data_IF_056621481833
#
_entry.id   IF_056621481833
#
_cell.length_a   1.000
_cell.length_b   1.000
_cell.length_c   1.000
_cell.angle_alpha   90.00
_cell.angle_beta   90.00
_cell.angle_gamma   90.00
#
_symmetry.space_group_name_H-M   'P 1'
#
loop_
_entity.id
_entity.type
_entity.pdbx_description
1 polymer ?
#
# COMPACT_ATOMS: atom_id res chain seq x y z
N UNK A 1 -9.99 23.27 -23.74
CA UNK A 1 -9.66 21.60 -24.42
C UNK A 1 -8.09 22.03 -23.35
N UNK A 2 -8.07 21.49 -22.89
CA UNK A 2 -6.73 21.43 -21.15
C UNK A 2 -6.42 19.80 -20.90
N UNK A 3 -5.98 18.81 -21.64
CA UNK A 3 -6.18 17.58 -21.60
C UNK A 3 -3.81 17.33 -20.35
N UNK A 4 -4.69 16.86 -19.31
CA UNK A 4 -3.34 16.94 -19.16
C UNK A 4 -3.33 16.02 -17.22
N UNK A 5 -3.07 14.55 -17.35
CA UNK A 5 -2.47 13.69 -16.37
C UNK A 5 -3.21 14.12 -15.07
N UNK A 6 -4.90 14.22 -14.73
CA UNK A 6 -5.35 13.68 -13.51
C UNK A 6 -5.21 12.38 -13.06
N UNK A 7 -4.06 11.73 -12.41
CA UNK A 7 -3.72 10.32 -12.12
C UNK A 7 -5.29 9.77 -11.78
N UNK A 8 -5.92 9.45 -12.05
CA UNK A 8 -6.85 8.86 -11.70
C UNK A 8 -6.47 7.58 -11.05
N UNK A 9 -7.08 7.97 -9.77
CA UNK A 9 -7.03 6.85 -8.58
C UNK A 9 -7.48 5.39 -8.70
N UNK A 10 -6.87 4.31 -9.07
CA UNK A 10 -7.32 3.23 -9.66
C UNK A 10 -7.96 2.24 -8.43
N UNK A 11 -8.23 2.19 -8.19
CA UNK A 11 -9.51 0.71 -7.32
C UNK A 11 -8.78 -0.71 -7.67
N UNK A 12 -8.64 -1.28 -7.34
CA UNK A 12 -8.20 -2.65 -7.43
C UNK A 12 -8.59 -3.74 -6.29
N UNK A 13 -9.50 -4.54 -6.41
CA UNK A 13 -9.83 -5.36 -5.74
C UNK A 13 -11.38 -6.15 -5.84
N UNK A 14 -11.65 -6.70 -5.33
CA UNK A 14 -10.65 -7.20 -3.87
C UNK A 14 -10.05 -8.22 -4.30
N UNK A 15 -8.93 -8.50 -3.38
CA UNK A 15 -8.31 -9.46 -3.49
C UNK A 15 -7.51 -10.08 -2.38
N UNK A 16 -7.27 -11.38 -2.30
CA UNK A 16 -6.74 -12.18 -1.06
C UNK A 16 -5.61 -11.02 -0.75
N UNK A 17 -5.94 -11.64 0.96
CA UNK A 17 -4.36 -11.03 1.63
C UNK A 17 -3.23 -11.42 1.18
N UNK A 18 -3.18 -12.06 0.73
CA UNK A 18 -1.98 -13.24 -0.09
C UNK A 18 -1.62 -12.19 -0.99
N UNK A 19 -2.02 -12.33 -1.70
CA UNK A 19 -2.00 -11.15 -3.31
C UNK A 19 -1.35 -9.69 -3.11
N UNK A 20 -2.08 -9.08 -1.88
CA UNK A 20 -1.61 -8.03 -0.93
C UNK A 20 -0.11 -8.28 -0.28
N UNK A 21 0.13 -9.15 0.55
CA UNK A 21 1.34 -9.03 0.44
C UNK A 21 2.88 -9.64 -0.40
N UNK A 22 2.23 -10.78 -1.63
CA UNK A 22 3.12 -10.88 -2.14
C UNK A 22 3.15 -9.26 -3.28
N UNK A 23 2.45 -8.25 -3.78
CA UNK A 23 2.23 -6.89 -4.19
C UNK A 23 3.39 -5.99 -3.46
N UNK A 24 3.05 -5.80 -2.14
CA UNK A 24 4.31 -5.29 -1.36
C UNK A 24 5.50 -6.11 -1.43
N UNK A 25 5.78 -7.05 -1.41
CA UNK A 25 7.10 -7.90 -1.46
C UNK A 25 8.03 -7.61 -2.93
N UNK A 26 6.82 -7.70 -4.35
CA UNK A 26 7.12 -6.84 -5.43
C UNK A 26 7.88 -5.65 -5.33
N UNK A 27 7.67 -4.52 -4.26
CA UNK A 27 7.66 -3.30 -4.52
C UNK A 27 6.33 -2.31 -5.02
N UNK A 28 5.15 -3.16 -5.41
CA UNK A 28 3.81 -2.52 -5.90
C UNK A 28 2.88 -1.61 -5.39
N UNK A 29 3.15 -1.52 -4.00
CA UNK A 29 2.42 -0.80 -2.99
C UNK A 29 3.64 -0.35 -1.91
N UNK A 30 3.16 1.08 -2.06
CA UNK A 30 3.78 2.03 -0.78
C UNK A 30 3.24 2.04 -0.08
N UNK A 31 4.16 2.74 1.47
CA UNK A 31 3.20 2.78 2.52
C UNK A 31 2.15 3.40 2.73
N UNK A 32 2.19 4.89 1.76
CA UNK A 32 0.99 5.83 1.32
C UNK A 32 -0.14 5.12 0.64
N UNK A 33 -0.25 4.21 -0.09
CA UNK A 33 -1.36 3.32 -0.85
C UNK A 33 -2.45 3.19 0.13
N UNK A 34 -3.55 3.43 -0.28
CA UNK A 34 -4.94 3.45 0.42
C UNK A 34 -5.51 1.49 0.57
N UNK A 35 -5.68 1.27 1.61
CA UNK A 35 -5.80 -0.20 1.75
C UNK A 35 -7.35 -0.07 2.09
N UNK A 36 -8.21 -1.30 1.85
CA UNK A 36 -9.56 -1.47 2.49
C UNK A 36 -9.81 -2.35 2.37
N UNK A 37 -10.80 -3.20 3.91
CA UNK A 37 -11.11 -4.53 4.24
C UNK A 37 -12.11 -4.45 5.22
N UNK A 38 -12.66 -5.80 5.79
CA UNK A 38 -13.92 -5.69 6.22
C UNK A 38 -12.97 -5.68 7.96
N UNK A 39 -11.54 -6.08 8.13
CA UNK A 39 -10.60 -5.54 9.26
C UNK A 39 -11.01 -3.72 9.52
N UNK A 40 -10.84 -3.17 8.36
CA UNK A 40 -10.62 -1.94 8.50
C UNK A 40 -11.99 -1.19 8.88
N UNK A 41 -13.25 -2.11 8.84
CA UNK A 41 -14.98 -1.22 8.49
C UNK A 41 -15.04 -0.40 7.63
N UNK A 42 -14.83 -1.51 6.49
CA UNK A 42 -14.70 -0.68 5.45
C UNK A 42 -14.38 0.85 5.04
N UNK A 43 -13.35 1.47 5.73
CA UNK A 43 -12.35 2.25 5.58
C UNK A 43 -11.39 2.26 4.83
N UNK A 44 -11.15 2.73 3.99
CA UNK A 44 -10.03 3.65 3.65
C UNK A 44 -8.82 3.98 4.14
N UNK A 45 -7.50 3.51 4.58
CA UNK A 45 -6.47 3.65 5.37
C UNK A 45 -5.35 3.60 4.71
N UNK A 46 -4.69 4.24 4.92
CA UNK A 46 -2.92 4.05 4.44
C UNK A 46 -2.41 2.33 4.88
N UNK A 47 -1.39 2.49 3.84
CA UNK A 47 -1.02 0.57 4.38
C UNK A 47 -0.24 0.83 5.71
N UNK A 48 0.37 2.03 5.96
CA UNK A 48 1.66 1.90 7.27
C UNK A 48 1.12 2.35 8.48
N UNK A 49 -0.50 2.27 8.63
CA UNK A 49 -1.62 2.31 9.26
C UNK A 49 -1.94 0.85 9.86
N UNK A 50 -1.77 0.20 8.54
CA UNK A 50 -1.90 -1.56 8.71
C UNK A 50 -0.26 -2.54 9.39
N UNK A 51 -0.52 -2.81 10.67
CA UNK A 51 0.71 -3.36 11.00
C UNK A 51 1.23 -4.58 10.09
N UNK A 52 0.38 -5.63 10.20
CA UNK A 52 0.93 -6.55 9.49
C UNK A 52 1.34 -6.10 8.30
N UNK A 53 0.92 -5.05 7.21
CA UNK A 53 1.22 -5.04 6.17
C UNK A 53 2.44 -4.02 6.08
N UNK A 54 2.48 -3.01 7.41
CA UNK A 54 3.92 -2.70 6.96
C UNK A 54 5.13 -3.26 8.03
N UNK A 55 4.94 -4.45 8.75
CA UNK A 55 5.51 -5.49 9.42
C UNK A 55 6.25 -6.32 7.74
N UNK A 56 5.34 -6.35 6.71
CA UNK A 56 5.83 -7.27 5.50
C UNK A 56 6.76 -6.18 4.63
N UNK A 57 6.10 -4.99 4.71
CA UNK A 57 7.03 -3.87 3.40
C UNK A 57 8.27 -4.00 4.08
N UNK A 58 8.53 -3.87 5.66
CA UNK A 58 9.61 -3.46 6.45
C UNK A 58 10.89 -4.89 6.15
N UNK A 59 10.72 -5.67 6.03
CA UNK A 59 10.92 -7.02 5.87
C UNK A 59 11.19 -7.07 4.51
N UNK A 60 10.77 -6.91 3.53
CA UNK A 60 10.76 -7.14 2.07
C UNK A 60 11.83 -5.86 1.27
N UNK A 61 11.54 -4.51 2.10
CA UNK A 61 12.31 -3.32 1.66
C UNK A 61 13.28 -2.47 2.98
N UNK A 62 14.62 -3.72 3.19
CA UNK A 62 15.63 -2.81 4.41
C UNK A 62 15.71 -1.84 4.27
N UNK A 63 16.41 -1.20 2.61
CA UNK A 63 16.85 -0.15 2.26
C UNK A 63 16.34 0.85 2.53
N UNK A 64 14.77 0.89 2.06
CA UNK A 64 14.41 2.16 2.20
C UNK A 64 13.66 2.39 3.60
N UNK A 65 13.74 1.53 4.55
CA UNK A 65 13.54 1.81 5.60
C UNK A 65 14.34 2.77 6.40
N UNK A 66 15.46 2.60 5.84
CA UNK A 66 16.44 3.85 6.58
C UNK A 66 16.31 5.44 5.56
N UNK A 67 15.86 5.22 5.05
CA UNK A 67 15.86 6.65 4.48
C UNK A 67 14.54 7.73 5.16
N UNK A 68 13.91 7.34 5.85
CA UNK A 68 12.96 8.11 6.67
C UNK A 68 13.70 8.47 7.82
N UNK A 69 14.54 8.45 8.19
CA UNK A 69 14.98 8.92 9.75
C UNK A 69 16.28 10.53 8.81
N UNK A 70 15.25 11.22 8.61
CA UNK A 70 16.36 12.83 8.36
C UNK A 70 15.19 13.82 8.60
#
# INVERSE_FOLDING_TARGET
MTSGWLRKSHRVGPISEADLLERIEKGQIAPETLVQSSKTRNKWIPMNKVGPAMAAWKRSHPEAADQTAD
#
